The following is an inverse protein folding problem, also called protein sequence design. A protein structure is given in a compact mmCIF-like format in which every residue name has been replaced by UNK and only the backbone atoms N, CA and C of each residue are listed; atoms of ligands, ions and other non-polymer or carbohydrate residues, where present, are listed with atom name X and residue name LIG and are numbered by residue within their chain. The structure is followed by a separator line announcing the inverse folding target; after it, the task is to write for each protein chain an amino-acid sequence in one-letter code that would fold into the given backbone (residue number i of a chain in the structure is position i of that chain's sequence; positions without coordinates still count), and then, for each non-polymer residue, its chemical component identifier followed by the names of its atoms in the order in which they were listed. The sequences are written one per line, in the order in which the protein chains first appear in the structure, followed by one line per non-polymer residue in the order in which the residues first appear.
data_IF_184846855037
#
_entry.id   IF_184846855037
#
_cell.length_a   1.000
_cell.length_b   1.000
_cell.length_c   1.000
_cell.angle_alpha   90.00
_cell.angle_beta   90.00
_cell.angle_gamma   90.00
#
_symmetry.space_group_name_H-M   'P 1'
#
loop_
_entity.id
_entity.type
_entity.pdbx_description
1 polymer ?
#
# COMPACT_ATOMS: atom_id res chain seq x y z
N UNK A 1 10.71 -14.90 -11.00
CA UNK A 1 10.99 -14.25 -9.98
C UNK A 1 9.19 -13.61 -9.08
N UNK A 2 9.77 -13.52 -7.79
CA UNK A 2 8.18 -13.14 -7.13
C UNK A 2 8.27 -11.82 -6.55
N UNK A 3 7.15 -11.55 -6.49
CA UNK A 3 7.19 -10.17 -5.81
C UNK A 3 5.97 -9.88 -4.95
N UNK A 4 6.80 -9.45 -3.90
CA UNK A 4 5.85 -9.00 -2.38
C UNK A 4 5.70 -7.60 -2.27
N UNK A 5 3.95 -7.84 -2.00
CA UNK A 5 3.29 -6.17 -1.38
C UNK A 5 3.54 -6.76 0.35
N UNK A 6 4.39 -5.49 0.74
CA UNK A 6 4.00 -4.72 1.50
C UNK A 6 3.69 -3.54 2.28
N UNK A 7 3.05 -3.91 3.40
CA UNK A 7 1.88 -2.84 4.09
C UNK A 7 2.62 -2.24 5.14
N UNK A 8 3.02 -0.88 5.49
CA UNK A 8 3.74 0.01 6.53
C UNK A 8 2.77 -0.24 7.33
N UNK A 9 2.69 -0.33 8.57
CA UNK A 9 2.13 -0.04 9.70
C UNK A 9 2.73 0.42 10.83
N UNK A 10 2.46 1.33 11.70
CA UNK A 10 3.80 2.25 13.18
C UNK A 10 3.01 1.31 14.17
N UNK A 11 3.97 1.33 14.92
CA UNK A 11 3.98 0.77 16.00
C UNK A 11 4.57 1.15 17.32
N UNK A 12 3.83 0.92 18.49
CA UNK A 12 4.32 1.79 19.90
C UNK A 12 4.06 3.16 20.04
N UNK A 13 4.62 3.59 21.07
CA UNK A 13 4.43 5.18 21.66
C UNK A 13 5.15 5.93 20.36
N UNK A 14 6.44 5.36 19.72
CA UNK A 14 7.31 6.30 19.13
C UNK A 14 6.91 6.25 17.25
N UNK A 15 5.66 5.23 17.47
CA UNK A 15 5.04 4.86 15.67
C UNK A 15 6.52 4.17 14.97
N UNK A 16 7.07 3.48 15.42
CA UNK A 16 8.28 2.38 14.50
C UNK A 16 7.71 1.99 13.28
N UNK A 17 7.71 2.44 12.18
CA UNK A 17 7.32 2.04 11.32
C UNK A 17 8.01 0.36 10.85
N UNK A 18 6.67 -0.55 10.73
CA UNK A 18 6.87 -1.99 10.33
C UNK A 18 6.27 -2.44 8.94
N UNK A 19 7.40 -3.12 8.27
CA UNK A 19 6.73 -3.91 7.12
C UNK A 19 6.30 -4.78 7.10
N UNK A 20 5.18 -5.45 6.27
CA UNK A 20 4.21 -6.62 7.13
C UNK A 20 4.16 -6.98 5.25
N UNK A 21 4.34 -8.37 4.98
CA UNK A 21 3.84 -8.66 3.56
C UNK A 21 2.13 -9.19 3.41
N UNK A 22 1.46 -8.53 2.97
CA UNK A 22 0.40 -8.58 2.43
C UNK A 22 -0.27 -9.53 1.42
N UNK A 23 0.17 -9.73 0.15
CA UNK A 23 0.40 -9.87 -0.92
C UNK A 23 1.87 -10.73 -1.65
N UNK A 24 1.44 -11.38 -2.52
CA UNK A 24 2.80 -12.09 -3.45
C UNK A 24 2.12 -11.98 -4.94
N UNK A 25 2.82 -11.77 -5.96
CA UNK A 25 2.18 -11.99 -7.11
C UNK A 25 3.57 -12.46 -8.14
N UNK A 26 3.32 -12.95 -9.43
CA UNK A 26 4.43 -13.21 -10.08
C UNK A 26 4.79 -12.05 -10.48
N UNK A 27 4.28 -11.06 -11.13
CA UNK A 27 4.76 -9.75 -11.62
C UNK A 27 4.62 -8.57 -10.85
N UNK A 28 5.53 -7.34 -11.00
CA UNK A 28 5.42 -6.56 -10.74
C UNK A 28 3.83 -5.09 -10.98
N UNK A 29 3.36 -5.96 -12.32
CA UNK A 29 2.28 -5.30 -12.66
C UNK A 29 0.91 -6.19 -12.17
N UNK A 30 0.64 -6.96 -12.22
CA UNK A 30 -0.13 -7.68 -10.74
C UNK A 30 -0.24 -7.12 -9.11
N UNK A 31 0.70 -7.00 -9.24
CA UNK A 31 1.13 -6.49 -7.62
C UNK A 31 0.73 -4.83 -7.52
N UNK A 32 1.00 -4.47 -8.44
CA UNK A 32 0.04 -3.25 -8.78
C UNK A 32 -1.08 -2.96 -8.60
N UNK A 33 -1.50 -3.43 -9.53
CA UNK A 33 -3.37 -4.16 -9.78
C UNK A 33 -3.83 -4.31 -8.33
N UNK A 34 -3.26 -5.14 -7.59
CA UNK A 34 -3.91 -5.59 -6.56
C UNK A 34 -3.95 -4.43 -5.52
N UNK A 35 -2.76 -3.98 -5.57
CA UNK A 35 -2.22 -2.46 -4.53
C UNK A 35 -3.44 -1.60 -5.12
N UNK A 36 -3.78 -1.16 -6.00
CA UNK A 36 -4.59 0.08 -6.81
C UNK A 36 -5.95 -0.61 -6.38
N UNK A 37 -6.45 -1.93 -6.11
CA UNK A 37 -8.19 -2.57 -6.14
C UNK A 37 -7.73 -2.14 -4.60
N UNK A 38 -7.26 -2.08 -4.09
CA UNK A 38 -7.40 -1.90 -1.99
C UNK A 38 -7.25 -0.55 -2.36
N UNK A 39 -6.30 0.23 -2.89
CA UNK A 39 -6.47 1.88 -2.61
C UNK A 39 -7.98 2.71 -2.95
N UNK A 40 -8.65 1.75 -4.07
CA UNK A 40 -9.94 2.75 -4.74
C UNK A 40 -11.00 2.88 -4.41
N UNK A 41 -11.48 2.06 -3.03
CA UNK A 41 -12.17 2.23 -1.87
C UNK A 41 -11.82 4.23 -1.64
N UNK A 42 -10.74 4.34 -1.06
CA UNK A 42 -10.57 5.42 -1.06
C UNK A 42 -10.96 6.96 -1.78
N UNK A 43 -11.34 7.67 -1.33
CA UNK A 43 -11.24 9.26 -2.33
C UNK A 43 -10.12 9.31 -2.76
N UNK A 44 -9.89 10.02 -4.05
CA UNK A 44 -8.91 11.19 -4.54
C UNK A 44 -8.83 12.30 -3.61
N UNK A 45 -7.91 12.65 -3.60
CA UNK A 45 -7.59 14.09 -2.77
C UNK A 45 -8.68 15.03 -3.40
N UNK A 46 -8.80 15.40 -4.77
CA UNK A 46 -9.40 15.74 -5.71
C UNK A 46 -11.21 15.75 -4.86
N UNK A 47 -11.75 13.93 -4.51
CA UNK A 47 -12.94 14.26 -4.02
C UNK A 47 -13.23 14.60 -2.19
N UNK A 48 -11.89 14.26 -1.45
CA UNK A 48 -11.59 14.76 -0.47
C UNK A 48 -10.93 15.92 0.18
N UNK A 49 -11.40 17.18 -1.27
CA UNK A 49 -11.20 18.34 -0.71
C UNK A 49 -11.64 18.66 0.42
N UNK A 50 -13.26 18.09 1.05
CA UNK A 50 -14.26 18.32 2.26
C UNK A 50 -13.84 17.47 3.26
N UNK A 51 -12.75 16.77 3.53
CA UNK A 51 -12.69 15.39 4.39
C UNK A 51 -11.59 15.19 4.76
N UNK A 52 -10.98 14.71 5.76
CA UNK A 52 -9.87 15.39 6.80
C UNK A 52 -9.42 13.54 6.60
N UNK A 53 -10.07 12.77 5.51
CA UNK A 53 -9.89 10.95 5.81
C UNK A 53 -8.52 11.07 4.69
N UNK A 54 -8.41 9.75 4.89
CA UNK A 54 -7.09 8.68 4.51
C UNK A 54 -7.65 9.06 2.93
N UNK A 55 -6.96 9.54 1.81
CA UNK A 55 -7.11 9.33 0.47
C UNK A 55 -6.51 8.44 -0.25
N UNK A 56 -6.97 8.06 -1.52
CA UNK A 56 -5.63 6.96 -2.04
C UNK A 56 -4.96 7.37 -2.39
N UNK A 57 -4.22 8.67 -2.53
CA UNK A 57 -2.87 8.78 -2.77
C UNK A 57 -2.22 8.44 -1.69
N UNK A 58 -2.45 9.11 -0.56
CA UNK A 58 -1.58 8.64 0.88
C UNK A 58 -2.04 7.09 1.61
N UNK A 59 -2.95 6.38 0.71
CA UNK A 59 -3.06 5.01 1.07
C UNK A 59 -2.29 4.38 0.21
N UNK A 60 -1.91 4.76 -1.01
CA UNK A 60 -0.53 3.91 -1.75
C UNK A 60 0.52 4.53 -1.12
N UNK A 61 1.02 5.15 -0.12
CA UNK A 61 2.18 5.20 -0.15
C UNK A 61 2.87 4.20 1.60
N UNK A 62 1.50 3.90 1.86
CA UNK A 62 1.64 2.60 3.19
C UNK A 62 2.38 1.49 2.45
N UNK A 63 1.86 1.04 1.00
CA UNK A 63 2.06 -0.11 0.15
C UNK A 63 3.74 -0.04 -0.56
N UNK A 64 4.43 -1.18 -0.34
CA UNK A 64 5.57 -1.17 -1.36
C UNK A 64 5.60 -2.59 -1.97
N UNK A 65 5.85 -2.37 -3.50
CA UNK A 65 6.56 -4.06 -3.90
C UNK A 65 7.95 -3.87 -4.46
N UNK A 66 8.17 -5.59 -3.16
CA UNK A 66 9.51 -5.78 -3.88
C UNK A 66 9.98 -6.99 -4.46
N UNK A 67 10.80 -7.09 -4.75
CA UNK A 67 10.96 -7.95 -6.09
C UNK A 67 12.14 -9.09 -5.02
N UNK A 68 11.54 -10.20 -5.32
CA UNK A 68 12.55 -11.79 -4.06
C UNK A 68 12.67 -12.48 -4.94
N UNK A 69 14.19 -13.12 -4.82
CA UNK A 69 14.42 -14.24 -5.42
C UNK A 69 13.86 -15.23 -4.53
N UNK A 70 13.39 -16.10 -5.27
CA UNK A 70 12.43 -17.32 -4.89
C UNK A 70 13.50 -18.44 -3.96
#
# INVERSE_FOLDING_TARGET
MRYLVEICTFHGPTRQRRWHRVHQGGSRVECQRWVEELVAVFPTEEEARRSFGLTRERARQVYRIRGVRA
#
